data_IF_734006752683
#
_entry.id   IF_734006752683
#
_cell.length_a   1.000
_cell.length_b   1.000
_cell.length_c   1.000
_cell.angle_alpha   90.00
_cell.angle_beta   90.00
_cell.angle_gamma   90.00
#
_symmetry.space_group_name_H-M   'P 1'
#
loop_
_entity.id
_entity.type
_entity.pdbx_description
1 polymer ?
#
# COMPACT_ATOMS: atom_id res chain seq x y z
N UNK A 1 -20.47 -1.22 13.42
CA UNK A 1 -19.70 -0.16 13.84
C UNK A 1 -20.28 1.04 12.47
N UNK A 2 -20.15 2.36 12.28
CA UNK A 2 -20.83 3.38 11.44
C UNK A 2 -19.35 4.30 10.97
N UNK A 3 -19.56 4.60 9.86
CA UNK A 3 -18.48 5.50 9.52
C UNK A 3 -19.18 7.43 9.95
N UNK A 4 -18.34 7.96 9.46
CA UNK A 4 -18.59 9.70 9.73
C UNK A 4 -20.22 10.22 8.90
N UNK A 5 -20.51 9.20 8.21
CA UNK A 5 -22.11 9.10 7.20
C UNK A 5 -22.96 8.62 7.69
N UNK A 6 -22.85 7.58 8.58
CA UNK A 6 -23.95 6.65 9.41
C UNK A 6 -24.33 5.48 9.05
N UNK A 7 -22.93 5.40 7.69
CA UNK A 7 -23.04 3.93 7.23
C UNK A 7 -22.20 3.01 7.70
N UNK A 8 -22.50 1.28 8.45
CA UNK A 8 -22.58 0.53 8.67
C UNK A 8 -21.53 -0.24 8.25
N UNK A 9 -20.03 -0.24 8.70
CA UNK A 9 -18.83 -1.10 7.92
C UNK A 9 -18.73 -2.06 8.60
N UNK A 10 -19.53 -2.89 9.71
CA UNK A 10 -18.76 -4.11 10.03
C UNK A 10 -19.62 -4.35 11.80
N UNK A 11 -20.08 -5.42 11.63
CA UNK A 11 -20.55 -5.93 12.81
C UNK A 11 -19.56 -6.84 14.02
N UNK A 12 -18.87 -6.67 14.92
CA UNK A 12 -18.26 -6.98 15.40
C UNK A 12 -18.62 -7.79 17.03
N UNK A 13 -18.71 -8.42 17.46
CA UNK A 13 -19.77 -8.79 18.25
C UNK A 13 -18.67 -9.32 19.56
N UNK A 14 -18.96 -8.56 20.89
CA UNK A 14 -18.15 -8.19 22.47
C UNK A 14 -19.14 -9.16 23.50
N UNK A 15 -18.07 -9.88 23.98
CA UNK A 15 -18.00 -10.43 24.88
C UNK A 15 -19.55 -9.94 26.44
N UNK A 16 -20.05 -9.10 26.03
CA UNK A 16 -20.98 -9.14 26.72
C UNK A 16 -22.57 -9.02 26.36
N UNK A 17 -23.11 -10.12 25.18
CA UNK A 17 -24.63 -10.02 24.81
C UNK A 17 -24.57 -11.44 24.71
N UNK A 18 -23.43 -12.57 24.58
CA UNK A 18 -23.49 -13.57 23.89
C UNK A 18 -23.54 -14.79 24.73
N UNK A 19 -24.65 -14.66 25.44
CA UNK A 19 -24.47 -16.49 26.56
C UNK A 19 -25.65 -17.32 25.40
N UNK A 20 -25.62 -17.03 24.37
CA UNK A 20 -26.58 -17.91 23.22
C UNK A 20 -25.74 -19.13 22.80
N UNK A 21 -24.88 -18.79 22.23
CA UNK A 21 -23.41 -19.53 20.65
C UNK A 21 -22.11 -19.91 21.51
N UNK A 22 -22.14 -20.96 21.87
CA UNK A 22 -21.13 -21.82 22.29
C UNK A 22 -20.33 -22.83 21.69
N UNK A 23 -19.91 -22.15 19.95
CA UNK A 23 -18.79 -22.95 19.17
C UNK A 23 -17.67 -21.96 18.88
N UNK A 24 -16.84 -22.39 19.32
CA UNK A 24 -15.29 -22.45 18.22
C UNK A 24 -14.60 -20.53 18.02
N UNK A 25 -13.24 -20.53 17.80
CA UNK A 25 -12.97 -19.83 17.36
C UNK A 25 -12.21 -18.56 18.84
N UNK A 26 -11.40 -18.61 19.30
CA UNK A 26 -11.04 -17.60 20.54
C UNK A 26 -11.69 -16.06 20.32
N UNK A 27 -12.71 -16.26 21.14
CA UNK A 27 -13.57 -14.71 20.72
C UNK A 27 -12.82 -13.35 21.75
N UNK A 28 -12.56 -12.01 20.72
CA UNK A 28 -12.09 -11.09 21.04
C UNK A 28 -12.74 -10.19 22.42
N UNK A 29 -11.80 -9.63 23.21
CA UNK A 29 -12.18 -9.02 24.39
C UNK A 29 -12.61 -7.82 23.85
N UNK A 30 -13.52 -7.29 24.64
CA UNK A 30 -13.99 -5.81 24.20
C UNK A 30 -12.95 -5.07 23.46
N UNK A 31 -11.77 -4.51 24.24
CA UNK A 31 -11.31 -3.82 24.32
C UNK A 31 -10.21 -4.48 22.66
N UNK A 32 -10.05 -5.23 22.19
CA UNK A 32 -9.72 -6.03 20.99
C UNK A 32 -10.74 -5.06 19.93
N UNK A 33 -11.67 -5.85 20.34
CA UNK A 33 -12.86 -5.14 19.25
C UNK A 33 -12.72 -4.08 19.11
N UNK A 34 -12.60 -2.93 20.10
CA UNK A 34 -12.67 -1.92 20.10
C UNK A 34 -11.30 -1.71 19.20
N UNK A 35 -10.52 -1.86 19.44
CA UNK A 35 -9.50 -1.27 18.55
C UNK A 35 -9.22 -1.73 17.38
N UNK A 36 -9.93 -3.03 16.78
CA UNK A 36 -9.99 -3.18 15.87
C UNK A 36 -10.84 -2.57 15.04
N UNK A 37 -12.43 -2.08 15.71
CA UNK A 37 -13.27 -1.49 15.07
C UNK A 37 -12.60 -0.02 14.75
N UNK A 38 -12.27 0.89 15.92
CA UNK A 38 -11.23 2.06 15.51
C UNK A 38 -10.60 1.70 14.35
N UNK A 39 -9.94 1.02 14.03
CA UNK A 39 -8.76 0.78 12.83
C UNK A 39 -9.75 0.11 11.42
N UNK A 40 -11.16 -0.44 11.80
CA UNK A 40 -12.12 -0.30 10.67
C UNK A 40 -12.36 0.80 10.23
N UNK A 41 -12.83 1.74 11.01
CA UNK A 41 -13.71 2.58 11.16
C UNK A 41 -13.09 4.06 10.38
N UNK A 42 -11.72 3.40 10.54
CA UNK A 42 -11.01 5.06 9.26
C UNK A 42 -10.43 3.97 8.22
N UNK A 43 -11.11 2.87 7.60
CA UNK A 43 -10.60 2.40 6.72
C UNK A 43 -11.18 3.14 5.19
N UNK A 44 -12.63 3.75 5.38
CA UNK A 44 -12.80 4.65 4.40
C UNK A 44 -11.71 6.09 4.27
N UNK A 45 -11.27 6.45 5.39
CA UNK A 45 -10.38 7.85 5.22
C UNK A 45 -8.63 6.94 4.27
N UNK A 46 -8.70 5.61 4.43
CA UNK A 46 -7.33 4.83 3.57
C UNK A 46 -7.79 4.72 1.97
N UNK A 47 -9.50 4.18 1.84
CA UNK A 47 -9.91 4.35 0.61
C UNK A 47 -10.18 5.42 -0.28
N UNK A 48 -10.26 7.20 0.19
CA UNK A 48 -10.48 8.14 -0.29
C UNK A 48 -9.48 8.65 -0.93
N UNK A 49 -9.53 8.95 -2.21
CA UNK A 49 -8.24 9.19 -3.21
C UNK A 49 -7.77 10.64 -2.84
N UNK A 50 -6.27 10.39 -2.57
CA UNK A 50 -5.67 11.37 -1.93
C UNK A 50 -5.57 12.84 -3.08
N UNK A 51 -5.91 13.87 -2.69
CA UNK A 51 -5.71 14.77 -4.20
C UNK A 51 -4.04 14.82 -4.10
N UNK A 52 -4.00 15.29 -5.43
CA UNK A 52 -2.78 15.40 -6.33
C UNK A 52 -2.31 13.63 -7.12
N UNK A 53 -2.99 12.89 -6.56
CA UNK A 53 -2.68 11.49 -6.72
C UNK A 53 -3.41 10.80 -7.77
N UNK A 54 -3.63 11.25 -8.93
CA UNK A 54 -4.37 10.67 -9.83
C UNK A 54 -4.09 9.16 -10.67
N UNK A 55 -4.70 8.52 -10.87
CA UNK A 55 -4.77 7.65 -11.89
C UNK A 55 -4.15 7.73 -13.46
N UNK A 56 -3.22 6.99 -13.44
CA UNK A 56 -2.61 7.53 -15.03
C UNK A 56 -4.01 7.14 -15.94
N UNK A 57 -4.95 5.93 -15.40
CA UNK A 57 -6.10 5.98 -16.48
C UNK A 57 -6.09 4.65 -16.84
N UNK A 58 -7.39 3.90 -17.79
CA UNK A 58 -7.15 3.28 -18.66
C UNK A 58 -6.89 2.86 -19.83
N UNK A 59 -6.48 1.64 -20.50
CA UNK A 59 -5.96 1.96 -21.94
C UNK A 59 -5.87 0.87 -22.78
N UNK A 60 -5.87 0.73 -24.03
CA UNK A 60 -5.39 -0.83 -24.66
C UNK A 60 -4.37 -1.33 -24.12
N UNK A 61 -3.50 -0.04 -23.67
CA UNK A 61 -1.82 -0.78 -23.13
C UNK A 61 -1.98 -0.72 -21.60
N UNK A 62 -3.00 -0.49 -20.99
CA UNK A 62 -2.60 -0.75 -19.52
C UNK A 62 -3.76 -1.10 -18.61
N UNK A 63 -3.55 -1.82 -17.98
CA UNK A 63 -4.79 -2.72 -17.03
C UNK A 63 -5.74 -1.48 -16.30
N UNK A 64 -6.74 -1.39 -16.55
CA UNK A 64 -8.11 -0.79 -15.52
C UNK A 64 -7.80 -0.94 -14.24
N UNK A 65 -7.69 -2.41 -13.78
CA UNK A 65 -7.71 -3.04 -12.69
C UNK A 65 -6.50 -2.49 -11.82
N UNK A 66 -5.43 -1.76 -12.48
CA UNK A 66 -4.12 -1.71 -12.25
C UNK A 66 -3.76 0.04 -12.35
N UNK A 67 -4.86 1.14 -12.01
CA UNK A 67 -5.08 1.95 -12.50
C UNK A 67 -3.60 3.12 -11.76
N UNK A 68 -2.90 2.82 -11.04
CA UNK A 68 -1.60 3.46 -10.52
C UNK A 68 -0.09 3.32 -10.94
N UNK A 69 0.47 4.55 -11.34
CA UNK A 69 1.48 4.08 -11.97
C UNK A 69 2.76 5.30 -11.35
N UNK A 70 4.33 4.27 -11.21
CA UNK A 70 4.99 5.02 -10.75
C UNK A 70 6.33 4.66 -11.60
N UNK A 71 7.14 5.65 -11.71
CA UNK A 71 8.19 4.86 -12.44
C UNK A 71 9.21 5.59 -11.75
N UNK A 72 10.63 4.54 -11.56
CA UNK A 72 11.89 4.67 -11.16
C UNK A 72 13.02 5.12 -12.13
N UNK A 73 13.89 5.39 -11.73
CA UNK A 73 15.18 5.59 -12.98
C UNK A 73 15.95 4.31 -12.97
N UNK A 74 15.86 3.92 -13.86
CA UNK A 74 16.71 2.58 -14.29
C UNK A 74 17.78 2.53 -13.60
N UNK A 75 19.10 3.47 -13.34
CA UNK A 75 20.10 3.51 -12.39
C UNK A 75 19.99 3.48 -11.42
N UNK A 76 18.99 3.89 -10.99
CA UNK A 76 18.66 3.85 -8.96
C UNK A 76 17.88 2.48 -8.89
N UNK A 77 17.38 2.03 -9.75
CA UNK A 77 17.04 0.53 -9.65
C UNK A 77 18.15 -0.89 -9.63
N UNK A 78 18.87 -0.35 -10.05
CA UNK A 78 20.31 -1.20 -10.49
C UNK A 78 20.97 -0.85 -9.08
N UNK A 79 21.16 0.17 -8.82
CA UNK A 79 22.00 0.11 -7.94
C UNK A 79 21.66 0.12 -6.22
N UNK A 80 20.27 -0.32 -6.11
CA UNK A 80 19.52 -0.10 -5.09
C UNK A 80 18.36 -1.43 -4.92
N UNK A 81 18.66 -2.67 -6.48
CA UNK A 81 17.32 -3.41 -6.23
C UNK A 81 16.92 -4.17 -5.04
N UNK A 82 18.32 -4.96 -4.58
CA UNK A 82 18.20 -5.62 -3.15
C UNK A 82 17.04 -5.00 -1.78
N UNK A 83 17.57 -3.86 -2.22
CA UNK A 83 16.96 -2.66 -1.25
C UNK A 83 15.66 -2.45 -1.20
N UNK A 84 15.52 -2.25 -2.78
CA UNK A 84 13.42 -2.36 -2.90
C UNK A 84 13.07 -3.15 -2.64
N UNK A 85 13.55 -4.37 -3.42
CA UNK A 85 12.69 -6.15 -3.14
C UNK A 85 12.59 -6.16 -1.75
N UNK A 86 13.40 -6.10 -0.39
CA UNK A 86 13.26 -6.66 1.12
C UNK A 86 12.56 -5.48 1.17
N UNK A 87 12.33 -4.24 0.88
CA UNK A 87 11.71 -2.90 1.77
C UNK A 87 9.76 -3.41 1.16
N UNK A 88 9.84 -4.14 -0.66
CA UNK A 88 8.47 -4.46 -0.50
C UNK A 88 8.29 -5.42 -0.06
N UNK A 89 9.01 -6.13 0.35
CA UNK A 89 8.74 -7.56 0.35
C UNK A 89 7.83 -7.51 1.79
N UNK A 90 9.31 -6.97 3.03
CA UNK A 90 8.63 -6.73 4.22
C UNK A 90 7.65 -5.85 4.60
N UNK A 91 6.86 -4.94 3.92
CA UNK A 91 5.97 -4.38 3.52
C UNK A 91 4.54 -4.71 3.33
N UNK A 92 4.88 -5.69 2.42
CA UNK A 92 3.70 -7.10 1.57
C UNK A 92 3.42 -5.61 0.27
N UNK A 93 4.23 -4.19 -0.41
CA UNK A 93 4.24 -3.63 -0.92
C UNK A 93 4.58 -4.48 -2.50
N UNK A 94 2.97 -4.02 -3.30
CA UNK A 94 3.47 -4.53 -4.74
C UNK A 94 4.63 -3.78 -5.54
N UNK A 95 5.49 -4.57 -6.11
CA UNK A 95 6.34 -4.72 -6.67
C UNK A 95 6.06 -5.09 -8.22
N UNK A 96 5.32 -4.44 -9.26
CA UNK A 96 4.96 -5.19 -9.93
C UNK A 96 5.17 -4.43 -11.18
N UNK A 97 6.61 -4.78 -12.47
CA UNK A 97 6.93 -4.23 -13.37
C UNK A 97 6.01 -4.03 -14.65
N UNK A 98 6.03 -2.93 -15.28
CA UNK A 98 4.92 -3.09 -16.32
C UNK A 98 5.68 -3.66 -17.59
N UNK A 99 7.01 -3.11 -17.87
CA UNK A 99 7.83 -3.73 -19.22
C UNK A 99 7.98 -2.31 -19.51
N UNK A 100 7.51 -1.65 -19.54
CA UNK A 100 7.46 -0.28 -19.84
C UNK A 100 8.89 0.54 -19.64
N UNK A 101 9.65 1.07 -20.38
CA UNK A 101 10.53 2.21 -20.43
C UNK A 101 10.03 3.85 -21.26
N UNK A 102 10.72 4.77 -20.43
CA UNK A 102 10.33 5.83 -20.35
C UNK A 102 11.59 6.47 -20.88
N UNK A 103 11.32 7.30 -22.07
CA UNK A 103 13.42 8.09 -22.49
C UNK A 103 13.01 9.50 -22.03
N UNK A 104 13.55 9.98 -20.98
CA UNK A 104 12.87 11.52 -20.58
C UNK A 104 14.04 11.84 -19.49
N UNK A 105 15.17 12.66 -19.88
CA UNK A 105 16.19 13.13 -19.02
C UNK A 105 16.64 11.71 -17.95
N UNK A 106 16.48 10.49 -19.06
CA UNK A 106 17.31 9.53 -18.15
C UNK A 106 16.52 7.88 -19.19
N UNK A 107 16.37 7.18 -18.13
CA UNK A 107 15.52 5.32 -18.62
C UNK A 107 14.80 5.16 -17.56
N UNK A 108 13.08 5.60 -17.61
CA UNK A 108 13.03 5.28 -16.37
C UNK A 108 11.62 4.06 -16.37
N UNK A 109 12.01 2.89 -15.27
CA UNK A 109 10.88 1.75 -15.37
C UNK A 109 9.86 2.04 -14.57
N UNK A 110 8.50 1.35 -15.28
CA UNK A 110 7.38 1.61 -14.61
C UNK A 110 6.79 0.94 -13.67
N UNK A 111 6.20 0.86 -12.68
CA UNK A 111 5.27 -0.03 -12.12
C UNK A 111 3.87 0.10 -11.63
N UNK A 112 3.03 -0.70 -11.89
CA UNK A 112 1.61 -0.86 -11.83
C UNK A 112 1.38 -1.57 -10.48
N UNK A 113 0.25 -0.37 -9.86
CA UNK A 113 -0.52 -1.09 -8.76
C UNK A 113 -2.41 -0.80 -8.71
N UNK A 114 -3.03 -1.59 -7.67
CA UNK A 114 -4.17 -1.28 -7.98
C UNK A 114 -4.87 -0.61 -6.87
N UNK A 115 -3.88 -0.22 -5.53
CA UNK A 115 -4.29 0.68 -4.46
C UNK A 115 -3.45 2.01 -4.87
N UNK A 116 -4.00 3.08 -4.50
CA UNK A 116 -3.45 3.99 -4.79
C UNK A 116 -2.66 4.24 -3.44
N UNK A 117 -3.00 3.35 -2.16
CA UNK A 117 -1.86 3.57 -1.35
C UNK A 117 -0.68 3.35 -1.31
N UNK A 118 -0.48 1.82 -2.05
CA UNK A 118 0.53 1.00 -2.31
C UNK A 118 1.77 1.98 -3.32
N UNK A 119 1.30 2.27 -4.36
CA UNK A 119 1.76 3.45 -5.46
C UNK A 119 2.32 5.24 -4.50
N UNK A 120 1.38 5.29 -3.39
CA UNK A 120 1.96 6.71 -2.99
C UNK A 120 3.24 6.07 -2.13
N UNK A 121 2.84 5.44 -1.18
CA UNK A 121 4.36 4.41 -0.33
C UNK A 121 5.52 4.11 -0.98
N UNK A 122 5.50 3.83 -2.02
CA UNK A 122 6.33 3.35 -3.53
C UNK A 122 6.99 4.27 -4.17
N UNK A 123 6.31 5.59 -4.56
CA UNK A 123 6.57 6.57 -5.04
C UNK A 123 7.80 7.35 -3.95
N UNK A 124 7.04 7.35 -2.74
CA UNK A 124 7.42 8.14 -1.49
C UNK A 124 9.00 7.88 -1.16
N UNK A 125 9.19 6.40 -1.15
CA UNK A 125 10.27 5.46 -0.31
C UNK A 125 11.48 5.68 -1.39
N UNK A 126 11.18 5.48 -2.71
CA UNK A 126 11.95 5.09 -3.83
C UNK A 126 11.96 6.34 -4.67
N UNK A 127 12.11 7.40 -4.07
CA UNK A 127 12.28 9.29 -4.98
C UNK A 127 11.31 9.08 -6.24
N UNK A 128 9.91 7.85 -6.19
CA UNK A 128 9.47 8.08 -7.61
C UNK A 128 8.97 9.13 -8.55
N UNK A 129 8.40 8.98 -9.87
CA UNK A 129 7.72 9.78 -10.58
C UNK A 129 6.76 9.37 -10.94
N UNK A 130 5.29 10.00 -10.13
CA UNK A 130 4.35 9.54 -10.62
C UNK A 130 3.45 9.54 -12.15
N UNK A 131 3.04 8.78 -12.55
CA UNK A 131 2.26 8.74 -14.01
C UNK A 131 0.59 9.40 -14.02
N UNK A 132 0.69 10.11 -14.62
CA UNK A 132 -0.49 11.12 -15.47
C UNK A 132 -0.34 10.51 -17.08
N UNK A 133 -1.31 9.49 -17.77
CA UNK A 133 -1.12 9.57 -19.03
C UNK A 133 0.11 9.42 -19.29
N UNK A 134 1.27 10.03 -20.19
CA UNK A 134 2.23 9.48 -20.52
C UNK A 134 3.28 10.64 -19.89
N UNK A 135 2.81 11.86 -18.96
CA UNK A 135 3.76 12.50 -18.65
C UNK A 135 3.86 12.45 -17.16
N UNK A 136 5.44 12.30 -16.70
CA UNK A 136 5.04 12.39 -15.47
C UNK A 136 4.74 14.08 -14.60
N UNK A 137 4.28 13.78 -12.91
CA UNK A 137 3.64 14.27 -12.14
C UNK A 137 4.25 14.49 -10.89
N UNK A 138 4.05 15.20 -10.14
CA UNK A 138 5.18 16.04 -8.51
C UNK A 138 4.13 16.22 -7.90
N UNK A 139 3.58 15.48 -7.28
CA UNK A 139 2.15 15.62 -6.44
C UNK A 139 3.00 15.35 -5.06
N UNK A 140 2.58 16.89 -4.11
CA UNK A 140 2.96 16.61 -2.72
C UNK A 140 3.00 15.83 -1.84
N UNK A 141 3.86 15.40 -0.76
CA UNK A 141 3.86 14.71 0.15
C UNK A 141 2.65 14.73 0.98
N UNK A 142 1.06 13.80 0.97
CA UNK A 142 0.93 13.52 2.07
C UNK A 142 1.10 14.24 3.60
N UNK A 143 1.41 15.08 4.32
CA UNK A 143 1.50 15.05 6.00
C UNK A 143 1.20 14.01 6.28
N UNK A 144 0.12 13.15 6.48
CA UNK A 144 -0.01 11.95 7.60
C UNK A 144 0.05 10.88 6.60
N UNK A 145 0.89 11.05 5.92
CA UNK A 145 1.59 9.39 4.89
C UNK A 145 2.25 8.35 6.30
N UNK A 146 1.75 7.21 6.35
CA UNK A 146 2.46 6.35 7.17
C UNK A 146 3.93 5.68 6.44
N UNK A 147 4.78 5.88 6.91
CA UNK A 147 5.74 5.33 6.70
C UNK A 147 5.92 3.84 6.82
N UNK A 148 6.95 2.92 5.84
CA UNK A 148 7.38 1.95 5.30
C UNK A 148 8.04 1.48 6.36
N UNK A 149 7.86 -0.13 7.10
CA UNK A 149 9.16 -0.65 7.85
C UNK A 149 10.01 -0.48 7.27
N UNK A 150 11.44 -0.30 8.13
CA UNK A 150 12.45 0.13 7.55
C UNK A 150 13.67 -1.04 7.61
N UNK A 151 14.15 -1.28 6.58
CA UNK A 151 14.88 -2.75 6.82
C UNK A 151 16.47 -3.17 8.01
N UNK A 152 16.03 -2.02 8.99
CA UNK A 152 17.16 -1.76 10.11
C UNK A 152 16.04 -2.71 11.05
N UNK A 153 14.82 -2.95 10.57
CA UNK A 153 14.35 -3.51 11.73
C UNK A 153 13.77 -5.68 11.29
N UNK A 154 14.63 -5.60 10.14
CA UNK A 154 14.66 -7.10 9.77
C UNK A 154 15.71 -7.55 10.46
N UNK A 155 15.30 -8.43 11.45
CA UNK A 155 16.09 -9.46 12.04
C UNK A 155 16.89 -10.32 10.91
N UNK A 156 18.20 -10.52 10.35
CA UNK A 156 19.03 -11.09 9.23
C UNK A 156 18.51 -12.12 9.58
N UNK A 157 18.00 -13.40 8.59
CA UNK A 157 18.02 -14.46 8.83
C UNK A 157 19.34 -15.04 9.60
N UNK A 158 19.43 -15.83 10.58
CA UNK A 158 20.93 -16.54 11.04
C UNK A 158 20.67 -17.81 9.81
N UNK A 159 21.67 -17.32 9.28
CA UNK A 159 22.51 -18.82 8.47
C UNK A 159 22.50 -20.44 9.04
N UNK A 160 22.18 -20.63 10.73
CA UNK A 160 21.69 -21.51 11.14
C UNK A 160 20.22 -21.95 11.16
N UNK A 161 19.42 -21.16 10.33
CA UNK A 161 18.40 -21.40 10.65
C UNK A 161 18.10 -21.72 8.79
N UNK A 162 18.51 -22.04 8.45
CA UNK A 162 19.03 -22.80 6.69
C UNK A 162 19.45 -24.26 7.11
N UNK A 163 19.18 -25.07 7.90
CA UNK A 163 19.57 -26.34 7.82
C UNK A 163 18.50 -27.46 8.54
#
# INVERSE_FOLDING_TARGET
>A
MRDANGVTLAWLYCRGEAERYSFGVGKLSSDEARRIGKAIARIPEFLMPRQGFYPRGGGPRWRADRPYHVALEDRYIREHWDEIDAVCKLNSLPCNATGEAIQSEGVWRVYEFTWQMDAILFWDRFAGRWLRGTEFHYPERPENLPSLKPLETWRKPNPRDLR
#
